data_IF_319962855180
#
_entry.id   IF_319962855180
#
_cell.length_a   1.000
_cell.length_b   1.000
_cell.length_c   1.000
_cell.angle_alpha   90.00
_cell.angle_beta   90.00
_cell.angle_gamma   90.00
#
_symmetry.space_group_name_H-M   'P 1'
#
loop_
_entity.id
_entity.type
_entity.pdbx_description
1 polymer ?
#
# COMPACT_ATOMS: atom_id res chain seq x y z
N UNK A 1 52.31 37.85 33.42
CA UNK A 1 51.37 37.39 31.98
C UNK A 1 51.65 36.41 30.79
N UNK A 2 50.87 34.90 31.92
CA UNK A 2 50.28 33.60 31.59
C UNK A 2 49.23 33.81 32.21
N UNK A 3 47.84 34.04 31.70
CA UNK A 3 46.55 33.78 32.14
C UNK A 3 45.51 33.61 30.93
N UNK A 4 45.94 33.85 29.28
CA UNK A 4 44.94 33.81 28.22
C UNK A 4 45.22 32.86 27.23
N UNK A 5 45.91 31.93 27.34
CA UNK A 5 45.89 30.44 26.98
C UNK A 5 44.88 29.34 26.92
N UNK A 6 44.54 29.27 28.41
CA UNK A 6 43.93 28.14 28.98
C UNK A 6 41.97 28.00 28.36
N UNK A 7 41.70 29.82 28.54
CA UNK A 7 39.73 29.92 28.25
C UNK A 7 39.95 29.42 26.56
N UNK A 8 41.14 29.65 25.88
CA UNK A 8 40.92 29.89 24.16
C UNK A 8 40.69 28.48 23.88
N UNK A 9 41.42 27.40 24.45
CA UNK A 9 41.35 26.14 24.43
C UNK A 9 40.06 25.15 24.76
N UNK A 10 39.64 25.72 25.66
CA UNK A 10 37.82 24.98 26.36
C UNK A 10 37.11 25.26 25.55
N UNK A 11 37.26 26.97 25.08
CA UNK A 11 36.08 27.18 23.56
C UNK A 11 36.05 26.34 22.67
N UNK A 12 37.48 26.02 22.22
CA UNK A 12 37.36 25.56 20.75
C UNK A 12 36.94 23.98 20.69
N UNK A 13 37.54 23.33 22.26
CA UNK A 13 37.39 21.97 22.71
C UNK A 13 35.65 21.82 22.45
N UNK A 14 34.72 22.89 23.36
CA UNK A 14 33.43 22.39 23.08
C UNK A 14 32.86 22.92 21.76
N UNK A 15 33.67 23.84 21.25
CA UNK A 15 32.64 23.89 19.73
C UNK A 15 33.12 23.14 18.91
N UNK A 16 33.76 22.18 19.31
CA UNK A 16 34.14 21.57 17.65
C UNK A 16 33.69 19.86 18.23
N UNK A 17 33.51 19.58 19.57
CA UNK A 17 32.54 18.87 19.84
C UNK A 17 30.86 18.60 19.66
N UNK A 18 30.58 19.80 19.75
CA UNK A 18 29.21 20.17 19.34
C UNK A 18 29.06 20.16 17.95
N UNK A 19 29.67 20.56 17.29
CA UNK A 19 29.72 20.07 15.54
C UNK A 19 29.83 18.99 15.10
N UNK A 20 30.83 18.18 15.61
CA UNK A 20 31.08 17.18 15.56
C UNK A 20 29.50 15.74 16.17
N UNK A 21 29.21 16.20 17.06
CA UNK A 21 27.59 15.71 17.52
C UNK A 21 26.38 15.85 16.62
N UNK A 22 26.74 17.01 16.07
CA UNK A 22 25.44 17.46 15.04
C UNK A 22 25.72 16.75 13.79
N UNK A 23 26.96 16.69 13.27
CA UNK A 23 27.10 15.88 12.23
C UNK A 23 27.10 14.59 12.26
N UNK A 24 27.53 13.52 13.52
CA UNK A 24 26.79 11.98 13.88
C UNK A 24 25.13 12.53 13.56
N UNK A 25 24.18 13.29 14.10
CA UNK A 25 23.25 12.99 14.54
C UNK A 25 22.36 13.18 12.83
N UNK A 26 23.07 14.24 11.83
CA UNK A 26 22.76 14.35 10.68
C UNK A 26 22.53 12.97 10.11
N UNK A 27 23.90 12.06 10.14
CA UNK A 27 24.36 11.18 9.57
C UNK A 27 23.55 10.45 9.76
N UNK A 28 22.89 9.87 11.12
CA UNK A 28 22.48 8.77 11.45
C UNK A 28 20.48 9.21 11.09
N UNK A 29 20.02 10.18 10.97
CA UNK A 29 19.28 10.40 10.96
C UNK A 29 18.87 10.07 9.20
N UNK A 30 20.18 10.59 8.35
CA UNK A 30 20.14 10.22 6.65
C UNK A 30 20.22 8.68 7.09
N UNK A 31 20.73 8.18 7.46
CA UNK A 31 20.57 6.08 7.45
C UNK A 31 19.20 5.88 7.93
N UNK A 32 18.91 6.69 9.17
CA UNK A 32 17.09 5.69 9.81
C UNK A 32 16.04 6.39 8.49
N UNK A 33 16.30 7.45 7.90
CA UNK A 33 15.71 7.62 6.82
C UNK A 33 15.47 6.80 5.59
N UNK A 34 16.60 6.20 5.06
CA UNK A 34 16.87 5.96 4.19
C UNK A 34 16.39 4.50 4.38
N UNK A 35 16.85 4.15 5.50
CA UNK A 35 16.15 2.71 5.68
C UNK A 35 14.69 2.38 5.82
N UNK A 36 14.06 3.44 6.41
CA UNK A 36 12.88 3.32 6.33
C UNK A 36 12.32 3.72 5.16
N UNK A 37 12.86 4.29 4.14
CA UNK A 37 12.50 4.23 2.61
C UNK A 37 12.75 2.69 1.74
N UNK A 38 13.53 2.16 1.88
CA UNK A 38 14.51 0.69 1.28
C UNK A 38 13.11 -0.23 1.85
N UNK A 39 12.64 -0.34 3.07
CA UNK A 39 11.76 -1.12 3.59
C UNK A 39 10.11 -0.61 3.25
N UNK A 40 10.17 0.49 3.04
CA UNK A 40 8.81 1.20 2.59
C UNK A 40 8.87 0.27 1.01
N UNK A 41 10.15 0.71 0.19
CA UNK A 41 9.79 0.45 -1.15
C UNK A 41 9.97 -1.54 -1.42
N UNK A 42 10.63 -2.18 -0.26
CA UNK A 42 10.57 -3.86 -0.39
C UNK A 42 9.46 -4.37 0.26
N UNK A 43 8.59 -3.31 1.18
CA UNK A 43 6.77 -3.74 1.15
C UNK A 43 6.30 -3.96 0.38
N UNK A 44 6.28 -2.68 -0.59
CA UNK A 44 5.57 -2.32 -1.99
C UNK A 44 5.96 -3.10 -2.65
N UNK A 45 7.06 -3.94 -2.98
CA UNK A 45 7.49 -4.64 -4.01
C UNK A 45 7.25 -6.40 -3.69
N UNK A 46 7.27 -6.73 -2.62
CA UNK A 46 6.58 -7.67 -2.05
C UNK A 46 5.29 -7.49 -2.40
N UNK A 47 4.27 -7.02 -1.67
CA UNK A 47 3.17 -6.47 -2.43
C UNK A 47 2.53 -6.63 -3.89
N UNK A 48 3.15 -6.38 -5.02
CA UNK A 48 3.31 -6.79 -5.78
C UNK A 48 3.33 -7.68 -6.73
N UNK A 49 4.66 -8.48 -6.34
CA UNK A 49 5.02 -9.77 -6.19
C UNK A 49 3.75 -11.08 -6.20
N UNK A 50 2.88 -10.69 -4.72
CA UNK A 50 2.07 -11.17 -4.67
C UNK A 50 0.94 -11.26 -5.20
N UNK A 51 0.71 -10.09 -6.18
CA UNK A 51 -0.20 -9.49 -6.73
C UNK A 51 -0.50 -10.24 -7.85
N UNK A 52 0.72 -10.06 -8.92
CA UNK A 52 1.26 -10.82 -9.94
C UNK A 52 1.02 -12.18 -9.76
N UNK A 53 1.53 -12.61 -9.07
CA UNK A 53 1.31 -14.61 -8.40
C UNK A 53 -0.46 -14.72 -8.27
N UNK A 54 -1.08 -14.03 -7.83
CA UNK A 54 -2.64 -14.51 -7.17
C UNK A 54 -3.23 -13.92 -8.74
N UNK A 55 -2.85 -13.06 -9.41
CA UNK A 55 -3.23 -12.88 -10.73
C UNK A 55 -3.14 -13.48 -11.71
N UNK A 56 -1.88 -14.51 -11.69
CA UNK A 56 -1.65 -15.62 -12.94
C UNK A 56 -2.34 -16.55 -12.24
N UNK A 57 -2.57 -17.10 -11.07
CA UNK A 57 -3.20 -18.38 -10.20
C UNK A 57 -4.06 -18.53 -11.04
N UNK A 58 -5.51 -17.22 -10.72
CA UNK A 58 -6.97 -16.94 -10.99
C UNK A 58 -6.98 -17.05 -12.63
N UNK A 59 -6.13 -16.27 -13.39
CA UNK A 59 -6.28 -16.32 -15.06
C UNK A 59 -5.85 -17.46 -15.56
N UNK A 60 -4.99 -18.56 -15.03
CA UNK A 60 -4.21 -19.50 -15.51
C UNK A 60 -4.94 -20.66 -14.87
N UNK A 61 -5.72 -20.60 -14.11
CA UNK A 61 -6.00 -22.24 -13.24
C UNK A 61 -4.65 -22.45 -12.31
N UNK A 62 -5.39 -23.45 -11.47
CA UNK A 62 -4.58 -24.05 -10.48
C UNK A 62 -3.96 -24.77 -11.47
N UNK A 63 -2.66 -25.29 -12.09
CA UNK A 63 -2.16 -26.17 -11.97
C UNK A 63 -0.76 -26.11 -11.52
N UNK A 64 -1.28 -26.97 -10.36
CA UNK A 64 -0.66 -26.94 -8.79
C UNK A 64 0.73 -27.35 -9.21
N UNK A 65 1.20 -28.35 -9.94
CA UNK A 65 2.69 -28.42 -10.47
C UNK A 65 3.09 -27.43 -11.21
N UNK A 66 2.93 -26.10 -10.95
CA UNK A 66 3.59 -24.51 -11.45
C UNK A 66 3.27 -23.63 -10.84
N UNK A 67 2.94 -24.08 -8.95
CA UNK A 67 3.29 -22.99 -8.29
C UNK A 67 4.88 -23.34 -7.60
N UNK A 68 5.70 -22.61 -7.54
CA UNK A 68 6.79 -22.91 -6.71
C UNK A 68 6.29 -22.47 -5.46
N UNK A 69 6.87 -23.94 -4.63
CA UNK A 69 6.28 -23.91 -3.03
C UNK A 69 6.51 -22.37 -2.27
N UNK A 70 7.47 -21.15 -2.94
CA UNK A 70 7.95 -20.47 -1.76
C UNK A 70 7.00 -19.39 -2.54
N UNK A 71 6.41 -19.18 -3.71
CA UNK A 71 4.91 -18.62 -4.02
C UNK A 71 4.01 -18.76 -2.90
N UNK A 72 3.89 -19.89 -3.17
CA UNK A 72 2.61 -20.74 -2.08
C UNK A 72 2.54 -20.23 -0.72
N UNK A 73 3.69 -20.27 0.02
CA UNK A 73 3.88 -20.00 1.03
C UNK A 73 3.84 -18.07 1.05
N UNK A 74 4.53 -17.26 0.43
CA UNK A 74 4.08 -16.20 0.25
C UNK A 74 2.48 -15.96 0.15
N UNK A 75 2.00 -16.56 -0.26
CA UNK A 75 0.37 -16.47 -0.37
C UNK A 75 -0.18 -16.87 0.49
N UNK A 76 0.02 -18.30 1.52
CA UNK A 76 -0.82 -18.43 2.53
C UNK A 76 -0.68 -16.98 3.79
N UNK A 77 -0.38 -15.95 3.78
CA UNK A 77 -0.77 -14.89 4.31
C UNK A 77 -2.10 -14.43 4.25
N UNK A 78 -2.57 -14.51 2.58
CA UNK A 78 -3.53 -13.83 2.02
C UNK A 78 -4.70 -14.93 2.43
N UNK A 79 -4.47 -16.55 2.43
CA UNK A 79 -5.96 -17.45 2.69
C UNK A 79 -5.64 -17.50 4.44
N UNK A 80 -5.26 -16.62 5.42
CA UNK A 80 -5.08 -17.26 6.63
C UNK A 80 -6.60 -17.38 7.34
N UNK A 81 -7.83 -16.59 6.31
CA UNK A 81 -9.24 -16.81 6.92
C UNK A 81 -9.96 -17.94 6.40
N UNK A 82 -10.69 -18.45 6.87
CA UNK A 82 -12.30 -19.17 6.10
C UNK A 82 -12.71 -18.77 4.80
N UNK A 83 -12.98 -18.01 4.52
CA UNK A 83 -13.37 -17.88 3.66
C UNK A 83 -12.68 -16.62 2.62
N UNK A 84 -12.78 -16.59 1.48
CA UNK A 84 -12.19 -16.09 0.36
C UNK A 84 -13.27 -15.83 -0.83
N UNK A 85 -13.38 -14.53 -1.22
CA UNK A 85 -14.17 -13.78 -1.89
C UNK A 85 -13.85 -12.86 -2.98
N UNK A 86 -14.40 -12.87 -4.23
CA UNK A 86 -13.86 -11.71 -4.85
C UNK A 86 -15.12 -10.45 -5.12
N UNK A 87 -14.24 -9.52 -4.95
CA UNK A 87 -15.58 -8.23 -4.99
C UNK A 87 -14.80 -7.97 -6.48
N UNK A 88 -16.14 -6.78 -6.88
CA UNK A 88 -15.87 -6.58 -8.44
C UNK A 88 -16.77 -5.16 -8.33
N UNK A 89 -16.35 -4.41 -8.71
CA UNK A 89 -17.07 -2.75 -8.60
C UNK A 89 -16.96 -2.41 -9.97
N UNK A 90 -17.65 -2.56 -10.10
CA UNK A 90 -18.16 -2.33 -12.12
C UNK A 90 -18.90 -0.53 -12.28
N UNK A 91 -17.85 -0.18 -12.89
CA UNK A 91 -18.63 1.32 -13.39
C UNK A 91 -19.52 1.62 -14.42
N UNK A 92 -21.12 1.87 -14.25
CA UNK A 92 -21.85 2.18 -15.74
C UNK A 92 -21.81 3.26 -16.03
N UNK A 93 -21.47 3.64 -16.80
CA UNK A 93 -21.02 4.45 -17.83
C UNK A 93 -22.37 4.55 -18.55
N UNK A 94 -23.37 4.27 -18.74
CA UNK A 94 -24.84 4.42 -19.19
C UNK A 94 -25.45 5.70 -19.11
N UNK A 95 -25.17 6.59 -18.15
CA UNK A 95 -25.84 7.89 -17.99
C UNK A 95 -24.96 8.64 -18.29
N UNK A 96 -23.38 8.72 -18.44
CA UNK A 96 -22.56 9.88 -18.62
C UNK A 96 -22.27 9.80 -19.72
N UNK A 97 -21.90 11.19 -20.28
CA UNK A 97 -21.14 11.66 -21.53
C UNK A 97 -20.47 10.94 -22.00
N UNK A 98 -20.28 10.83 -23.52
CA UNK A 98 -18.49 9.77 -23.77
C UNK A 98 -17.88 10.71 -23.23
N UNK A 99 -17.01 10.35 -21.98
CA UNK A 99 -16.17 10.55 -21.59
C UNK A 99 -15.23 10.17 -22.07
N UNK A 100 -13.85 10.74 -22.58
CA UNK A 100 -12.60 10.67 -23.14
C UNK A 100 -11.77 9.58 -22.28
N UNK A 101 -11.43 8.20 -23.05
CA UNK A 101 -10.75 7.06 -22.34
C UNK A 101 -9.48 7.86 -21.20
N UNK A 102 -9.11 8.70 -20.84
CA UNK A 102 -8.61 9.15 -19.74
C UNK A 102 -9.40 9.70 -18.55
N UNK A 103 -10.37 10.19 -18.57
CA UNK A 103 -11.68 10.21 -17.78
C UNK A 103 -12.00 8.93 -17.12
N UNK A 104 -12.21 8.15 -17.73
CA UNK A 104 -12.33 6.57 -17.10
C UNK A 104 -11.33 6.25 -16.49
N UNK A 105 -10.01 6.55 -17.20
CA UNK A 105 -8.61 5.90 -16.38
C UNK A 105 -8.71 6.64 -14.78
N UNK A 106 -9.24 8.42 -14.80
CA UNK A 106 -8.73 8.60 -13.68
C UNK A 106 -9.50 8.45 -12.63
N UNK A 107 -11.07 7.98 -13.12
CA UNK A 107 -12.38 7.86 -12.16
C UNK A 107 -12.05 6.36 -11.84
N UNK A 108 -11.53 5.42 -11.93
CA UNK A 108 -11.21 3.90 -11.88
C UNK A 108 -9.81 4.29 -10.82
N UNK A 109 -9.08 5.35 -10.91
CA UNK A 109 -7.69 5.21 -10.39
C UNK A 109 -8.49 5.86 -8.36
N UNK A 110 -9.42 6.85 -8.95
CA UNK A 110 -10.28 7.39 -7.80
C UNK A 110 -10.62 5.97 -6.91
N UNK A 111 -11.54 5.82 -7.47
CA UNK A 111 -12.05 4.52 -7.10
C UNK A 111 -11.64 3.46 -6.48
N UNK A 112 -10.08 3.27 -6.68
CA UNK A 112 -9.25 2.49 -6.24
C UNK A 112 -8.86 2.95 -5.26
N UNK A 113 -8.16 4.41 -5.01
CA UNK A 113 -7.61 5.02 -3.87
C UNK A 113 -8.74 4.59 -2.61
N UNK A 114 -9.82 5.28 -2.92
CA UNK A 114 -11.06 5.28 -2.23
C UNK A 114 -11.31 3.72 -1.21
N UNK A 115 -11.43 3.12 -2.03
CA UNK A 115 -11.64 1.36 -1.39
C UNK A 115 -10.75 0.92 -0.69
N UNK A 116 -9.37 1.12 -1.82
CA UNK A 116 -7.89 1.15 -0.90
C UNK A 116 -8.08 1.19 0.57
N UNK A 117 -7.88 2.75 0.60
CA UNK A 117 -7.84 3.22 1.81
C UNK A 117 -8.96 2.74 3.18
N UNK A 118 -10.58 2.68 2.58
CA UNK A 118 -11.27 2.06 3.38
C UNK A 118 -11.14 0.83 4.19
N UNK A 119 -10.54 -0.06 2.67
CA UNK A 119 -10.32 -1.44 3.31
C UNK A 119 -9.18 -2.10 3.97
N UNK A 120 -7.96 -0.30 4.02
CA UNK A 120 -6.98 -0.41 4.63
C UNK A 120 -7.08 -0.90 6.40
N UNK A 121 -6.06 -1.89 6.92
CA UNK A 121 -6.48 -2.10 8.50
C UNK A 121 -7.96 -2.96 8.95
N UNK A 122 -8.45 -2.87 8.54
CA UNK A 122 -10.02 -3.44 8.22
C UNK A 122 -9.87 -5.21 7.69
N UNK A 123 -9.69 -5.31 6.55
CA UNK A 123 -9.78 -6.26 6.04
C UNK A 123 -8.74 -6.75 5.36
N UNK A 124 -8.65 -8.07 5.06
CA UNK A 124 -7.41 -8.61 4.35
C UNK A 124 -7.27 -8.78 2.95
N UNK A 125 -6.54 -7.81 1.92
CA UNK A 125 -7.21 -7.84 0.55
C UNK A 125 -6.27 -7.51 -0.54
N UNK A 126 -6.24 -7.86 -1.74
CA UNK A 126 -5.24 -7.44 -2.79
C UNK A 126 -6.07 -6.92 -3.95
N UNK A 127 -5.61 -5.67 -4.45
CA UNK A 127 -6.10 -4.98 -5.62
C UNK A 127 -5.46 -5.73 -7.05
N UNK A 128 -6.38 -6.64 -7.54
CA UNK A 128 -6.10 -6.97 -8.67
C UNK A 128 -6.22 -6.85 -10.05
N UNK A 129 -6.41 -5.60 -10.02
CA UNK A 129 -6.16 -4.89 -11.41
C UNK A 129 -6.03 -5.06 -12.68
N UNK A 130 -7.38 -6.00 -12.99
CA UNK A 130 -7.06 -7.17 -13.98
C UNK A 130 -8.44 -6.48 -14.86
N UNK A 131 -9.19 -6.17 -15.07
CA UNK A 131 -9.93 -5.92 -16.12
C UNK A 131 -10.67 -4.39 -16.13
N UNK A 132 -10.65 -3.76 -17.11
CA UNK A 132 -10.69 -2.72 -17.31
C UNK A 132 -12.60 -2.11 -17.85
N UNK A 133 -13.15 -1.68 -17.53
CA UNK A 133 -13.44 -0.74 -16.64
C UNK A 133 -13.50 -0.86 -14.78
N UNK A 134 -13.46 -2.56 -14.78
CA UNK A 134 -14.10 -2.92 -13.15
C UNK A 134 -12.55 -2.50 -12.32
N UNK A 135 -12.79 -2.58 -11.00
CA UNK A 135 -11.57 -2.56 -9.93
C UNK A 135 -12.05 -3.81 -8.97
N UNK A 136 -11.03 -5.03 -8.97
CA UNK A 136 -11.07 -6.13 -8.87
C UNK A 136 -10.55 -6.32 -7.80
N UNK A 137 -11.20 -6.66 -6.01
CA UNK A 137 -10.15 -7.16 -5.08
C UNK A 137 -10.70 -8.73 -4.60
N UNK A 138 -9.99 -9.45 -4.48
CA UNK A 138 -9.58 -10.62 -3.78
C UNK A 138 -9.35 -10.24 -1.98
N UNK A 139 -10.05 -10.92 -1.28
CA UNK A 139 -10.95 -10.37 -0.20
C UNK A 139 -10.63 -11.79 -0.01
N UNK A 140 -9.86 -11.86 1.62
CA UNK A 140 -9.79 -13.13 2.84
C UNK A 140 -10.19 -12.73 3.75
N UNK A 141 -11.68 -13.33 4.81
CA UNK A 141 -12.46 -13.12 5.81
C UNK A 141 -13.00 -14.20 6.55
N UNK A 142 -13.25 -13.87 7.43
CA UNK A 142 -14.04 -14.82 8.64
C UNK A 142 -15.30 -13.87 8.55
N UNK A 143 -16.76 -14.62 9.28
CA UNK A 143 -17.52 -13.74 9.30
C UNK A 143 -17.91 -12.91 9.85
N UNK A 144 -17.23 -12.41 11.11
CA UNK A 144 -16.89 -11.77 11.46
C UNK A 144 -16.73 -10.36 10.55
N UNK A 145 -15.71 -10.46 9.69
CA UNK A 145 -14.86 -9.92 8.96
C UNK A 145 -15.66 -9.24 7.33
N UNK A 146 -16.61 -10.34 7.24
CA UNK A 146 -17.48 -10.08 6.22
C UNK A 146 -18.80 -9.37 6.51
N UNK A 147 -19.32 -9.02 7.75
CA UNK A 147 -19.76 -7.54 7.58
C UNK A 147 -19.47 -5.98 7.49
N UNK A 148 -18.08 -6.34 8.13
CA UNK A 148 -17.16 -5.12 7.89
C UNK A 148 -17.12 -5.08 6.46
N UNK A 149 -16.63 -5.51 5.56
CA UNK A 149 -16.71 -6.16 4.22
C UNK A 149 -17.89 -5.01 3.73
N UNK A 150 -18.78 -5.96 4.37
CA UNK A 150 -20.39 -4.89 3.39
C UNK A 150 -20.02 -3.57 3.99
N UNK A 151 -20.52 -3.46 4.67
CA UNK A 151 -20.30 -1.60 5.65
C UNK A 151 -19.43 -0.61 4.73
N UNK A 152 -17.88 -1.49 4.25
CA UNK A 152 -17.10 -0.76 3.58
C UNK A 152 -18.05 -0.60 2.05
N UNK A 153 -18.10 -1.86 1.57
CA UNK A 153 -18.44 -1.46 0.77
C UNK A 153 -19.53 -0.51 0.49
N UNK A 154 -20.69 -0.22 0.91
CA UNK A 154 -21.78 0.70 0.40
C UNK A 154 -21.67 2.07 1.27
N UNK A 155 -20.56 1.93 2.15
CA UNK A 155 -19.69 3.67 2.66
C UNK A 155 -19.25 4.12 1.35
N UNK A 156 -18.06 3.38 0.69
CA UNK A 156 -17.64 3.71 -0.25
C UNK A 156 -18.10 3.54 -1.66
N UNK A 157 -19.29 3.23 -1.88
CA UNK A 157 -20.37 3.39 -2.97
C UNK A 157 -21.47 4.74 -2.51
N UNK A 158 -21.45 4.80 -1.52
CA UNK A 158 -22.51 6.46 -1.09
C UNK A 158 -21.47 7.56 -1.33
N UNK A 159 -19.98 7.22 -0.74
CA UNK A 159 -19.25 8.79 -1.26
C UNK A 159 -18.65 8.72 -2.69
N UNK A 160 -18.72 7.26 -3.66
CA UNK A 160 -18.54 7.74 -4.96
C UNK A 160 -19.68 8.09 -5.94
N UNK A 161 -21.38 7.63 -5.15
CA UNK A 161 -22.41 8.61 -5.69
C UNK A 161 -22.50 9.74 -5.37
N UNK A 162 -22.05 9.99 -3.97
CA UNK A 162 -22.22 11.72 -3.88
C UNK A 162 -21.04 13.11 -4.63
N UNK A 163 -19.59 12.33 -4.73
CA UNK A 163 -18.71 12.81 -5.27
C UNK A 163 -18.35 13.10 -6.76
N UNK A 164 -18.84 12.18 -6.97
CA UNK A 164 -18.59 11.91 -8.80
C UNK A 164 -19.94 11.35 -9.41
N UNK A 165 -21.53 11.45 -8.75
CA UNK A 165 -22.72 11.51 -9.26
C UNK A 165 -22.88 10.74 -10.24
N UNK A 166 -22.20 9.07 -9.96
CA UNK A 166 -22.50 7.94 -10.81
C UNK A 166 -22.56 6.61 -10.02
#
# INVERSE_FOLDING_TARGET
TITNSSALTETTVQTAGMDDFTYLSGIYQNITTANAHLQAMSNNWLKEKDRITLKRLMTNGINANQIYPQEYEALNQYFCHAYSQIVVISIDFSSSQKEDSGGIGLLRYSISNVFNELMESKVLFINMDMFFPSVIYFVNHDDATNETLRSILLEGQEFMQSTFQI
#
